data_IF_460617356635
#
_entry.id   IF_460617356635
#
_cell.length_a   1.000
_cell.length_b   1.000
_cell.length_c   1.000
_cell.angle_alpha   90.00
_cell.angle_beta   90.00
_cell.angle_gamma   90.00
#
_symmetry.space_group_name_H-M   'P 1'
#
loop_
_entity.id
_entity.type
_entity.pdbx_description
1 polymer ?
#
# COMPACT_ATOMS: atom_id res chain seq x y z
N UNK A 1 10.88 -2.39 9.22
CA UNK A 1 10.69 -1.06 9.80
C UNK A 1 10.46 -0.44 8.99
N UNK A 2 9.79 0.87 8.79
CA UNK A 2 9.41 1.83 8.12
C UNK A 2 9.57 3.25 8.45
N UNK A 3 9.86 3.62 7.09
CA UNK A 3 9.46 5.54 7.31
C UNK A 3 8.34 5.82 6.52
N UNK A 4 8.20 7.53 7.24
CA UNK A 4 7.59 8.53 6.02
C UNK A 4 7.77 9.50 5.56
N UNK A 5 7.97 10.13 4.49
CA UNK A 5 8.47 11.14 3.74
C UNK A 5 7.22 12.16 3.17
N UNK A 6 7.35 13.13 3.36
CA UNK A 6 6.27 14.16 2.62
C UNK A 6 7.00 14.50 1.82
N UNK A 7 6.82 14.50 0.40
CA UNK A 7 7.37 15.03 -1.31
C UNK A 7 6.27 15.55 -1.44
N UNK A 8 6.34 17.13 -2.69
CA UNK A 8 5.41 17.54 -3.39
C UNK A 8 4.07 17.63 -3.25
N UNK A 9 3.80 16.06 -4.40
CA UNK A 9 3.20 15.78 -5.00
C UNK A 9 2.35 13.89 -4.33
N UNK A 10 3.77 13.82 -2.93
CA UNK A 10 3.44 12.07 -2.55
C UNK A 10 3.55 12.27 -0.87
N UNK A 11 2.85 11.28 -0.39
CA UNK A 11 3.12 10.85 0.81
C UNK A 11 3.95 9.16 0.24
N UNK A 12 5.46 9.62 0.49
CA UNK A 12 6.83 8.19 0.57
C UNK A 12 6.58 7.80 1.38
N UNK A 13 6.19 6.11 1.74
CA UNK A 13 6.74 5.57 2.52
C UNK A 13 7.60 4.38 1.99
N UNK A 14 8.67 4.00 2.67
CA UNK A 14 8.96 2.54 2.53
C UNK A 14 9.23 1.73 3.54
N UNK A 15 9.27 0.63 3.12
CA UNK A 15 8.68 -0.51 3.63
C UNK A 15 9.79 -1.66 4.38
N UNK A 16 10.77 -1.40 4.94
CA UNK A 16 12.34 -2.54 4.75
C UNK A 16 11.66 -3.73 5.44
N UNK A 17 12.10 -4.69 5.20
CA UNK A 17 12.35 -6.36 5.03
C UNK A 17 13.41 -6.56 5.84
N UNK A 18 12.68 -6.98 7.02
CA UNK A 18 13.73 -7.28 8.33
C UNK A 18 13.41 -8.53 8.75
N UNK A 19 14.25 -9.20 9.22
CA UNK A 19 14.05 -10.45 9.82
C UNK A 19 15.27 -11.60 9.43
N UNK A 20 14.69 -12.74 8.95
CA UNK A 20 16.07 -14.00 8.93
C UNK A 20 15.83 -14.01 7.50
N UNK A 21 17.51 -14.24 6.77
CA UNK A 21 17.65 -14.20 5.58
C UNK A 21 16.71 -15.73 5.03
N UNK A 22 15.81 -15.51 3.83
CA UNK A 22 16.62 -14.71 2.70
C UNK A 22 15.46 -13.42 2.94
N UNK A 23 15.85 -12.21 2.59
CA UNK A 23 14.95 -10.91 2.31
C UNK A 23 14.34 -10.73 1.52
N UNK A 24 13.39 -9.94 1.40
CA UNK A 24 12.94 -9.42 0.20
C UNK A 24 13.69 -8.04 0.11
N UNK A 25 13.75 -7.59 -1.43
CA UNK A 25 14.14 -5.80 -1.65
C UNK A 25 12.97 -5.22 -0.71
N UNK A 26 13.20 -3.88 -0.25
CA UNK A 26 12.59 -2.96 0.26
C UNK A 26 11.19 -2.76 -0.56
N UNK A 27 10.04 -2.45 -0.72
CA UNK A 27 8.50 -1.43 -0.72
C UNK A 27 8.82 0.08 -0.44
N UNK A 28 8.58 0.28 -1.98
CA UNK A 28 8.31 1.71 -1.65
C UNK A 28 7.06 2.54 -2.14
N UNK A 29 6.00 2.94 -1.45
CA UNK A 29 4.77 3.15 -1.58
C UNK A 29 4.73 5.00 -1.61
N UNK A 30 3.96 5.24 -3.03
CA UNK A 30 4.15 6.25 -3.51
C UNK A 30 2.27 7.06 -3.06
N UNK A 31 2.15 7.63 -2.48
CA UNK A 31 0.68 8.16 -2.19
C UNK A 31 0.19 9.28 -2.79
N UNK A 32 -0.38 9.28 -4.02
CA UNK A 32 -0.80 10.38 -4.53
C UNK A 32 -1.97 10.84 -3.92
N UNK A 33 -2.53 12.03 -4.54
CA UNK A 33 -3.86 12.33 -4.56
C UNK A 33 -4.94 11.46 -5.10
N UNK A 34 -4.69 11.00 -6.43
CA UNK A 34 -5.11 10.23 -7.13
C UNK A 34 -5.38 8.48 -7.07
N UNK A 35 -3.96 7.92 -7.00
CA UNK A 35 -3.43 6.86 -7.24
C UNK A 35 -3.05 6.49 -6.14
N UNK A 36 -2.35 5.04 -5.67
CA UNK A 36 -1.00 4.59 -5.05
C UNK A 36 -0.53 3.56 -5.76
N UNK A 37 0.89 3.95 -5.87
CA UNK A 37 1.69 3.18 -5.97
C UNK A 37 3.03 2.37 -5.54
N UNK A 38 2.96 0.77 -5.38
CA UNK A 38 3.88 0.04 -4.44
C UNK A 38 4.80 -0.63 -5.62
N UNK A 39 5.89 0.24 -5.58
CA UNK A 39 7.16 -0.78 -6.82
C UNK A 39 7.90 -1.54 -5.35
N UNK A 40 8.86 -2.17 -6.01
CA UNK A 40 9.68 -3.21 -5.69
C UNK A 40 10.72 -3.69 -6.58
N UNK A 41 11.76 -3.68 -6.78
CA UNK A 41 13.15 -4.23 -6.90
C UNK A 41 13.13 -5.69 -7.49
N UNK A 42 12.60 -6.38 -8.29
CA UNK A 42 13.30 -7.62 -8.66
C UNK A 42 14.48 -7.57 -8.81
N UNK A 43 15.18 -8.72 -7.89
CA UNK A 43 17.27 -8.64 -8.14
C UNK A 43 17.37 -9.48 -9.11
N UNK A 44 16.55 -10.33 -9.71
CA UNK A 44 17.06 -11.32 -11.39
C UNK A 44 16.57 -10.54 -12.30
N UNK A 45 16.07 -9.99 -12.26
CA UNK A 45 15.39 -9.15 -13.48
C UNK A 45 16.17 -7.39 -13.57
N UNK A 46 16.66 -7.21 -12.76
CA UNK A 46 17.27 -5.34 -12.28
C UNK A 46 16.54 -4.55 -12.36
N UNK A 47 14.61 -4.64 -12.13
CA UNK A 47 13.90 -3.67 -12.91
C UNK A 47 12.96 -3.82 -11.87
N UNK A 48 12.35 -2.10 -11.38
CA UNK A 48 11.40 -1.99 -10.11
C UNK A 48 10.06 -2.61 -11.31
N UNK A 49 9.04 -3.29 -10.16
CA UNK A 49 7.63 -3.61 -10.58
C UNK A 49 7.18 -2.74 -9.30
N UNK A 50 5.83 -2.47 -10.37
CA UNK A 50 5.01 -1.41 -9.83
C UNK A 50 3.49 -2.02 -10.16
N UNK A 51 2.80 -1.83 -9.25
CA UNK A 51 1.29 -1.91 -8.92
C UNK A 51 0.74 -0.48 -8.67
N UNK A 52 -0.50 -0.15 -8.90
CA UNK A 52 -1.18 1.02 -8.83
C UNK A 52 -2.55 0.38 -8.52
N UNK A 53 -2.67 1.51 -7.14
CA UNK A 53 -4.08 1.14 -6.61
C UNK A 53 -4.91 2.42 -6.73
N UNK A 54 -6.04 2.27 -6.88
CA UNK A 54 -7.31 3.41 -6.61
C UNK A 54 -6.95 3.53 -5.27
N UNK A 55 -7.93 4.60 -4.73
CA UNK A 55 -7.89 5.34 -3.50
C UNK A 55 -8.52 4.11 -2.59
N UNK A 56 -9.86 3.47 -3.67
CA UNK A 56 -10.66 2.37 -3.47
C UNK A 56 -10.15 1.20 -2.92
N UNK A 57 -9.32 0.92 -3.56
CA UNK A 57 -8.80 -0.33 -3.87
C UNK A 57 -7.60 -0.62 -2.69
N UNK A 58 -6.73 1.02 -2.38
CA UNK A 58 -6.19 1.05 -1.05
C UNK A 58 -6.85 0.81 0.76
N UNK A 59 -8.00 1.41 0.42
CA UNK A 59 -8.62 1.16 1.75
C UNK A 59 -9.60 -0.11 1.97
N UNK A 60 -9.93 -1.00 0.86
CA UNK A 60 -10.29 -2.37 0.66
C UNK A 60 -9.24 -3.02 1.18
N UNK A 61 -7.97 -2.57 0.51
CA UNK A 61 -6.65 -3.58 0.92
C UNK A 61 -6.71 -3.20 2.62
N UNK A 62 -6.87 -2.31 3.16
CA UNK A 62 -6.68 -1.85 4.46
C UNK A 62 -7.52 -3.18 5.65
N UNK A 63 -8.99 -2.75 5.31
CA UNK A 63 -9.58 -3.06 5.49
C UNK A 63 -8.95 -4.93 5.76
N UNK A 64 -9.09 -5.58 4.60
CA UNK A 64 -8.68 -6.54 4.39
C UNK A 64 -7.70 -7.42 5.26
N UNK A 65 -6.90 -6.58 5.74
CA UNK A 65 -5.70 -7.08 6.66
C UNK A 65 -6.56 -7.80 8.29
N UNK A 66 -7.39 -6.72 8.55
CA UNK A 66 -8.28 -7.60 10.18
C UNK A 66 -9.42 -7.94 9.73
N UNK A 67 -9.77 -8.71 8.75
CA UNK A 67 -10.78 -9.65 8.34
C UNK A 67 -10.49 -10.89 8.11
N UNK A 68 -11.26 -12.18 8.71
CA UNK A 68 -11.46 -13.09 8.57
C UNK A 68 -11.58 -13.63 6.70
N UNK A 69 -11.02 -14.76 6.34
CA UNK A 69 -11.83 -15.18 4.24
C UNK A 69 -13.28 -15.26 4.55
N UNK A 70 -13.60 -14.39 3.53
CA UNK A 70 -14.74 -13.87 3.21
C UNK A 70 -15.05 -13.14 2.32
N UNK A 71 -16.16 -12.49 1.56
CA UNK A 71 -16.61 -11.84 0.28
C UNK A 71 -16.92 -10.54 1.30
N UNK A 72 -16.55 -9.60 1.17
CA UNK A 72 -16.81 -8.17 2.18
C UNK A 72 -16.92 -7.07 0.96
N UNK A 73 -17.87 -6.00 0.98
CA UNK A 73 -17.70 -4.89 0.37
C UNK A 73 -18.03 -3.57 1.73
N UNK A 74 -17.20 -2.70 1.62
CA UNK A 74 -17.25 -1.94 2.51
C UNK A 74 -18.54 -0.39 2.12
N UNK A 75 -19.52 -0.58 2.74
CA UNK A 75 -20.43 0.00 2.83
C UNK A 75 -20.45 1.55 4.02
N UNK A 76 -20.53 2.75 2.87
CA UNK A 76 -20.58 3.88 3.34
C UNK A 76 -21.63 3.79 4.07
N UNK A 77 -21.69 4.52 5.49
CA UNK A 77 -23.33 4.73 5.94
C UNK A 77 -23.46 6.14 6.19
N UNK A 78 -24.39 6.45 5.71
CA UNK A 78 -24.66 7.64 5.48
C UNK A 78 -24.66 8.35 7.07
N UNK A 79 -24.09 9.75 7.07
CA UNK A 79 -24.07 10.50 7.84
C UNK A 79 -25.59 10.58 8.60
N UNK A 80 -26.10 10.15 9.90
CA UNK A 80 -27.28 10.19 10.57
C UNK A 80 -27.47 11.59 10.54
N UNK A 81 -28.04 12.51 9.70
CA UNK A 81 -28.93 14.16 9.86
C UNK A 81 -29.45 13.93 10.63
N UNK A 82 -29.51 13.95 12.16
CA UNK A 82 -30.51 13.99 13.33
C UNK A 82 -31.34 15.62 12.76
#
# INVERSE_FOLDING_TARGET
MFTIEHDFDATVITLVDEGSLPLQEDITINAFAECVTLEQLDPRTDRVQMITLSPEQLRDLAAALDLPEGIYQIREVPEDKG
#
